data_IF_466294463936
#
_entry.id   IF_466294463936
#
_cell.length_a   1.000
_cell.length_b   1.000
_cell.length_c   1.000
_cell.angle_alpha   90.00
_cell.angle_beta   90.00
_cell.angle_gamma   90.00
#
_symmetry.space_group_name_H-M   'P 1'
#
loop_
_entity.id
_entity.type
_entity.pdbx_description
1 polymer ?
#
# COMPACT_ATOMS: atom_id res chain seq x y z
N UNK A 1 5.76 -6.27 -21.84
CA UNK A 1 4.77 -6.44 -20.97
C UNK A 1 4.67 -6.05 -19.71
N UNK A 2 6.07 -6.97 -18.75
CA UNK A 2 5.92 -6.42 -17.17
C UNK A 2 6.84 -5.02 -17.14
N UNK A 3 7.79 -4.90 -17.76
CA UNK A 3 8.92 -4.13 -17.95
C UNK A 3 7.59 -2.47 -18.44
N UNK A 4 7.16 -2.88 -19.32
CA UNK A 4 6.27 -1.76 -20.11
C UNK A 4 5.22 -1.34 -19.54
N UNK A 5 4.58 -2.24 -18.56
CA UNK A 5 3.47 -1.79 -17.09
C UNK A 5 4.21 -0.96 -16.17
N UNK A 6 5.16 -1.32 -16.23
CA UNK A 6 6.19 -0.39 -14.89
C UNK A 6 6.44 1.40 -15.54
N UNK A 7 6.91 0.83 -16.82
CA UNK A 7 7.36 2.40 -16.73
C UNK A 7 5.83 3.11 -17.58
N UNK A 8 5.24 2.59 -17.68
CA UNK A 8 3.52 3.43 -17.58
C UNK A 8 3.28 4.17 -16.24
N UNK A 9 3.03 2.71 -15.57
CA UNK A 9 2.92 2.73 -14.13
C UNK A 9 3.87 3.90 -13.35
N UNK A 10 5.12 3.92 -13.24
CA UNK A 10 6.36 4.87 -12.94
C UNK A 10 5.85 6.22 -13.23
N UNK A 11 5.89 6.43 -15.10
CA UNK A 11 5.21 7.31 -15.78
C UNK A 11 3.91 8.66 -15.42
N UNK A 12 3.10 7.79 -15.04
CA UNK A 12 1.91 8.09 -14.57
C UNK A 12 1.81 8.63 -12.87
N UNK A 13 2.98 7.88 -11.82
CA UNK A 13 3.54 8.56 -10.71
C UNK A 13 3.62 9.47 -10.68
N UNK A 14 5.22 9.83 -11.44
CA UNK A 14 5.51 10.91 -11.85
C UNK A 14 5.07 12.12 -12.53
N UNK A 15 4.52 11.56 -13.01
CA UNK A 15 3.28 12.84 -13.98
C UNK A 15 2.34 13.53 -13.31
N UNK A 16 1.82 13.03 -12.05
CA UNK A 16 0.76 13.26 -10.91
C UNK A 16 2.03 14.17 -10.00
N UNK A 17 2.95 13.18 -9.70
CA UNK A 17 3.79 14.10 -8.44
C UNK A 17 4.00 15.63 -8.88
N UNK A 18 4.75 15.54 -10.08
CA UNK A 18 5.14 16.51 -10.65
C UNK A 18 4.15 17.88 -11.06
N UNK A 19 2.87 17.70 -10.98
CA UNK A 19 1.64 18.79 -11.17
C UNK A 19 1.66 18.73 -9.76
N UNK A 20 1.56 17.69 -8.87
CA UNK A 20 1.11 18.70 -8.06
C UNK A 20 2.38 19.57 -7.21
N UNK A 21 3.56 19.29 -7.15
CA UNK A 21 4.79 20.07 -7.06
C UNK A 21 4.55 21.60 -7.44
N UNK A 22 4.14 21.49 -9.10
CA UNK A 22 3.82 22.97 -9.72
C UNK A 22 2.82 23.68 -9.38
N UNK A 23 1.90 22.77 -8.94
CA UNK A 23 0.00 23.26 -7.90
C UNK A 23 0.51 23.95 -6.61
N UNK A 24 1.76 23.16 -5.98
CA UNK A 24 1.71 23.97 -4.78
C UNK A 24 2.77 24.93 -5.33
N UNK A 25 4.02 24.83 -5.89
CA UNK A 25 5.00 26.24 -5.83
C UNK A 25 4.13 27.12 -6.49
N UNK A 26 3.15 27.66 -7.44
CA UNK A 26 2.11 28.43 -8.15
C UNK A 26 1.52 28.93 -6.94
N UNK A 27 0.70 28.05 -6.17
CA UNK A 27 0.15 28.65 -4.67
C UNK A 27 0.62 29.34 -3.69
N UNK A 28 1.71 29.03 -3.59
CA UNK A 28 2.64 29.12 -2.73
C UNK A 28 3.14 30.88 -2.77
N UNK A 29 3.22 30.89 -4.28
CA UNK A 29 3.63 32.29 -4.82
C UNK A 29 2.81 33.44 -4.63
N UNK A 30 1.41 32.72 -5.04
CA UNK A 30 0.06 33.31 -5.06
C UNK A 30 0.32 33.90 -3.22
N UNK A 31 0.44 33.35 -2.56
CA UNK A 31 0.23 33.45 -1.01
C UNK A 31 1.07 34.44 -0.33
N UNK A 32 2.42 34.54 -1.23
CA UNK A 32 3.35 35.02 -0.92
C UNK A 32 3.66 36.78 -1.42
N UNK A 33 2.00 36.63 -2.43
CA UNK A 33 2.05 38.30 -2.81
C UNK A 33 0.49 38.94 -1.99
N UNK A 34 0.35 37.59 -1.06
CA UNK A 34 -1.22 37.83 -0.31
C UNK A 34 -2.41 37.85 -1.08
N UNK A 35 -2.32 37.39 -2.57
CA UNK A 35 -3.36 36.62 -2.91
C UNK A 35 -3.96 35.60 -2.60
N UNK A 36 -4.45 35.57 -1.70
CA UNK A 36 -5.02 34.35 -0.66
C UNK A 36 -6.21 33.70 -1.28
N UNK A 37 -6.99 34.19 -1.95
CA UNK A 37 -8.50 34.28 -2.42
C UNK A 37 -8.21 33.40 -3.74
N UNK A 38 -7.18 33.75 -4.82
CA UNK A 38 -6.67 33.25 -5.82
C UNK A 38 -5.80 31.87 -5.49
N UNK A 39 -4.71 31.62 -4.73
CA UNK A 39 -4.35 30.99 -4.21
C UNK A 39 -5.43 29.64 -3.98
N UNK A 40 -6.51 30.13 -2.58
CA UNK A 40 -7.67 29.23 -2.51
C UNK A 40 -8.03 28.74 -4.03
N UNK A 41 -8.21 29.59 -4.69
CA UNK A 41 -9.17 29.07 -6.07
C UNK A 41 -8.43 28.22 -6.97
N UNK A 42 -7.16 28.36 -6.99
CA UNK A 42 -6.16 27.62 -7.94
C UNK A 42 -6.11 26.48 -7.19
N UNK A 43 -5.77 25.91 -6.19
CA UNK A 43 -5.62 24.96 -5.44
C UNK A 43 -6.78 24.08 -5.24
N UNK A 44 -7.98 24.49 -5.16
CA UNK A 44 -9.40 23.74 -5.34
C UNK A 44 -8.93 23.65 -6.30
N UNK A 45 -9.06 24.25 -8.04
CA UNK A 45 -9.64 23.73 -9.10
C UNK A 45 -8.39 22.70 -9.14
N UNK A 46 -7.04 23.04 -9.15
CA UNK A 46 -5.92 22.05 -9.62
C UNK A 46 -5.72 20.63 -9.05
N UNK A 47 -6.08 20.72 -7.34
CA UNK A 47 -6.17 19.74 -6.97
C UNK A 47 -6.92 18.59 -7.26
N UNK A 48 -8.86 18.99 -7.49
CA UNK A 48 -9.36 18.15 -7.64
C UNK A 48 -9.16 17.80 -9.55
N UNK A 49 -8.75 18.83 -10.41
CA UNK A 49 -8.60 17.98 -11.79
C UNK A 49 -7.58 17.04 -11.48
N UNK A 50 -6.41 17.35 -10.90
CA UNK A 50 -5.16 16.56 -10.95
C UNK A 50 -5.30 15.09 -10.26
N UNK A 51 -5.93 14.90 -9.08
CA UNK A 51 -7.08 13.73 -8.30
C UNK A 51 -7.71 13.10 -9.84
N UNK A 52 -8.59 13.64 -10.48
CA UNK A 52 -9.45 13.18 -11.32
C UNK A 52 -8.60 12.49 -12.33
N UNK A 53 -7.97 12.80 -12.78
CA UNK A 53 -6.81 12.61 -14.07
C UNK A 53 -5.74 11.22 -13.26
N UNK A 54 -5.11 11.39 -12.36
CA UNK A 54 -4.11 10.47 -12.17
C UNK A 54 -5.69 9.26 -12.00
N UNK A 55 -7.02 9.22 -10.96
CA UNK A 55 -8.10 8.48 -10.02
C UNK A 55 -8.63 7.36 -12.18
N UNK A 56 -8.48 8.29 -12.94
CA UNK A 56 -8.80 7.91 -14.69
C UNK A 56 -6.88 7.06 -14.90
N UNK A 57 -6.22 7.78 -14.92
CA UNK A 57 -4.99 6.71 -15.48
C UNK A 57 -4.63 5.16 -14.37
N UNK A 58 -4.81 5.55 -13.57
CA UNK A 58 -4.49 4.29 -12.27
C UNK A 58 -6.09 3.26 -13.02
N UNK A 59 -6.81 3.46 -12.95
CA UNK A 59 -8.59 2.72 -13.66
C UNK A 59 -7.63 2.23 -14.67
N UNK A 60 -6.98 2.68 -15.93
CA UNK A 60 -6.43 2.28 -17.33
C UNK A 60 -5.16 1.03 -16.87
N UNK A 61 -4.57 1.80 -16.26
CA UNK A 61 -3.14 0.82 -15.54
C UNK A 61 -3.87 -0.23 -14.93
N UNK A 62 -4.71 -0.41 -14.25
CA UNK A 62 -5.77 -1.74 -13.74
C UNK A 62 -6.24 -2.61 -14.57
N UNK A 63 -6.78 -1.94 -16.08
CA UNK A 63 -7.32 -2.52 -16.86
C UNK A 63 -6.47 -3.32 -17.50
N UNK A 64 -5.42 -2.52 -17.64
CA UNK A 64 -4.23 -3.28 -18.50
C UNK A 64 -3.48 -4.87 -17.95
N UNK A 65 -3.36 -4.78 -16.02
CA UNK A 65 -2.95 -4.97 -15.94
C UNK A 65 -3.55 -6.40 -15.87
N UNK A 66 -5.21 -6.16 -15.47
CA UNK A 66 -6.30 -7.32 -16.14
C UNK A 66 -5.89 -8.25 -17.35
N UNK A 67 -5.91 -7.89 -17.99
CA UNK A 67 -5.54 -7.96 -19.47
C UNK A 67 -4.26 -8.96 -19.98
N UNK A 68 -3.43 -8.14 -19.48
CA UNK A 68 -1.56 -8.96 -19.32
C UNK A 68 -1.44 -10.13 -18.63
N UNK A 69 -1.85 -11.29 -18.61
CA UNK A 69 -1.45 -12.54 -18.56
C UNK A 69 0.02 -12.85 -18.78
N UNK A 70 0.63 -12.33 -17.43
CA UNK A 70 2.25 -12.96 -17.25
C UNK A 70 2.93 -11.67 -17.68
N UNK A 71 3.90 -11.66 -16.52
CA UNK A 71 5.52 -10.78 -16.32
C UNK A 71 4.96 -9.25 -15.84
N UNK A 72 5.16 -9.52 -14.65
CA UNK A 72 4.86 -8.15 -13.99
C UNK A 72 5.50 -7.72 -12.73
N UNK A 73 6.12 -6.68 -12.58
CA UNK A 73 7.30 -6.14 -11.92
C UNK A 73 6.97 -6.80 -10.39
N UNK A 74 8.35 -6.72 -9.57
CA UNK A 74 7.96 -7.39 -8.58
C UNK A 74 7.03 -6.58 -7.59
N UNK A 75 6.36 -7.01 -6.79
CA UNK A 75 5.40 -6.10 -5.76
C UNK A 75 5.67 -5.24 -4.75
N UNK A 76 7.28 -5.67 -4.50
CA UNK A 76 8.10 -4.68 -3.46
C UNK A 76 8.52 -3.74 -3.94
N UNK A 77 9.00 -3.65 -5.55
CA UNK A 77 9.30 -2.65 -6.33
C UNK A 77 8.06 -1.81 -6.77
N UNK A 78 7.32 -1.85 -7.14
CA UNK A 78 5.94 -1.42 -7.39
C UNK A 78 5.49 -0.63 -6.07
N UNK A 79 5.65 -1.23 -4.69
CA UNK A 79 5.67 -0.86 -3.59
C UNK A 79 6.21 0.28 -3.64
N UNK A 80 8.04 0.42 -3.83
CA UNK A 80 8.88 1.17 -3.77
C UNK A 80 8.96 2.72 -3.95
N UNK A 81 8.36 2.32 -5.27
CA UNK A 81 7.66 3.49 -6.62
C UNK A 81 6.95 4.89 -5.90
N UNK A 82 5.42 4.01 -5.20
CA UNK A 82 4.43 4.68 -4.77
C UNK A 82 4.52 5.27 -3.35
N UNK A 83 5.67 4.61 -2.63
CA UNK A 83 6.00 5.12 -1.03
C UNK A 83 6.61 6.78 -1.34
N UNK A 84 7.50 6.09 -2.48
CA UNK A 84 8.61 7.26 -2.90
C UNK A 84 7.70 8.38 -3.07
N UNK A 85 7.19 8.55 -4.25
CA UNK A 85 6.33 9.78 -4.67
C UNK A 85 4.87 10.05 -3.78
N UNK A 86 4.57 9.25 -2.84
CA UNK A 86 3.60 9.34 -1.99
C UNK A 86 4.13 10.32 -0.65
N UNK A 87 5.70 10.10 -0.59
CA UNK A 87 6.37 10.85 0.48
C UNK A 87 6.42 12.49 -0.40
N UNK A 88 6.96 12.25 -0.86
CA UNK A 88 7.04 13.49 -2.07
C UNK A 88 5.65 14.96 -1.79
N UNK A 89 4.84 13.96 -2.23
CA UNK A 89 3.39 14.56 -2.13
C UNK A 89 3.22 14.60 -0.82
N UNK A 90 3.32 14.02 -0.05
CA UNK A 90 2.96 14.25 1.58
C UNK A 90 3.90 15.76 2.13
N UNK A 91 4.91 15.49 1.99
CA UNK A 91 5.95 16.37 2.06
C UNK A 91 5.80 18.21 1.40
N UNK A 92 5.26 17.70 -0.02
CA UNK A 92 4.87 19.59 -1.15
C UNK A 92 3.47 20.01 -0.15
N UNK A 93 2.37 18.52 0.54
CA UNK A 93 1.24 19.40 1.34
C UNK A 93 1.62 19.67 2.39
N UNK A 94 2.12 18.98 3.04
CA UNK A 94 2.71 19.56 4.83
C UNK A 94 2.95 21.07 4.72
N UNK A 95 4.62 21.33 3.65
CA UNK A 95 4.75 22.56 3.52
C UNK A 95 3.98 23.77 3.33
N UNK A 96 2.56 22.92 2.16
CA UNK A 96 1.70 24.30 1.77
C UNK A 96 0.64 24.39 3.06
N UNK A 97 0.23 23.49 3.68
CA UNK A 97 -0.59 23.16 5.04
C UNK A 97 -0.11 24.56 5.97
N UNK A 98 0.94 24.17 6.57
CA UNK A 98 1.50 25.50 7.38
C UNK A 98 2.01 26.87 6.88
N UNK A 99 2.17 26.83 5.93
CA UNK A 99 1.97 28.10 5.22
C UNK A 99 0.51 28.83 5.44
N UNK A 100 -0.80 28.23 4.77
CA UNK A 100 -1.99 28.22 4.89
C UNK A 100 -1.86 28.46 6.45
N UNK A 101 -1.88 27.78 7.59
CA UNK A 101 -1.85 27.70 8.84
C UNK A 101 -0.82 29.26 9.39
N UNK A 102 0.46 29.62 8.73
CA UNK A 102 0.93 30.79 9.19
C UNK A 102 -0.11 32.02 8.98
N UNK A 103 -0.43 32.02 8.07
CA UNK A 103 -1.34 33.10 7.62
C UNK A 103 -2.23 33.85 8.20
N UNK A 104 -2.97 32.80 9.52
CA UNK A 104 -3.42 32.64 9.99
C UNK A 104 -3.48 33.47 11.24
N UNK A 105 -2.12 32.89 11.84
CA UNK A 105 -1.39 33.56 12.89
C UNK A 105 -0.53 34.61 13.07
N UNK A 106 -0.01 35.17 12.30
CA UNK A 106 0.87 36.71 11.79
C UNK A 106 -0.23 37.44 11.30
N UNK A 107 -0.88 37.09 10.41
CA UNK A 107 -1.43 38.57 9.30
C UNK A 107 -2.88 39.00 10.05
N UNK A 108 -2.58 40.18 10.81
CA UNK A 108 -3.75 41.53 11.00
C UNK A 108 -4.06 42.02 9.61
N UNK A 109 -4.43 40.98 8.54
CA UNK A 109 -5.40 41.96 7.64
C UNK A 109 -6.62 41.36 7.80
N UNK A 110 -7.54 42.49 8.08
CA UNK A 110 -9.11 42.36 8.13
C UNK A 110 -9.41 42.15 6.92
N UNK A 111 -9.91 40.54 6.53
CA UNK A 111 -10.55 40.18 6.05
C UNK A 111 -11.23 38.92 6.86
N UNK A 112 -12.76 39.73 6.52
CA UNK A 112 -14.33 38.78 7.95
C UNK A 112 -14.15 37.40 7.86
N UNK A 113 -13.70 36.79 6.89
CA UNK A 113 -13.82 35.47 6.42
C UNK A 113 -12.21 34.29 6.83
N UNK A 114 -11.20 35.20 7.30
CA UNK A 114 -9.81 34.23 7.51
C UNK A 114 -10.04 33.58 9.00
N UNK A 115 -10.84 33.91 9.86
CA UNK A 115 -10.72 33.11 11.07
C UNK A 115 -12.14 31.85 10.84
N UNK A 116 -12.41 31.91 10.03
CA UNK A 116 -12.86 30.50 9.07
C UNK A 116 -12.34 30.19 7.98
N UNK A 117 -11.15 29.75 8.35
CA UNK A 117 -10.93 28.35 6.93
C UNK A 117 -12.01 28.02 6.38
N UNK A 118 -12.01 28.02 5.10
CA UNK A 118 -13.43 27.79 4.65
C UNK A 118 -13.75 25.99 4.98
N UNK A 119 -14.68 25.40 4.95
CA UNK A 119 -14.71 24.21 5.24
C UNK A 119 -14.23 23.23 4.18
N UNK A 120 -14.36 24.21 2.68
CA UNK A 120 -14.11 23.64 1.85
C UNK A 120 -12.44 23.85 1.39
N UNK A 121 -12.02 24.37 1.84
CA UNK A 121 -10.32 24.25 2.00
C UNK A 121 -9.63 23.01 2.62
N UNK A 122 -10.15 22.78 3.70
CA UNK A 122 -9.60 21.94 4.55
C UNK A 122 -10.00 20.39 4.18
N UNK A 123 -11.24 20.54 3.69
CA UNK A 123 -11.70 19.67 2.85
C UNK A 123 -10.81 19.11 1.68
N UNK A 124 -10.33 20.03 0.82
CA UNK A 124 -9.59 19.80 -0.42
C UNK A 124 -8.61 19.56 -0.16
N UNK A 125 -7.35 19.61 1.08
CA UNK A 125 -6.40 19.28 1.61
C UNK A 125 -7.03 17.58 2.25
N UNK A 126 -8.00 17.12 2.88
CA UNK A 126 -8.27 16.07 3.56
C UNK A 126 -8.38 15.12 1.94
N UNK A 127 -9.41 15.86 1.01
CA UNK A 127 -9.56 15.10 -0.63
C UNK A 127 -8.13 14.32 -0.81
N UNK A 128 -7.38 15.23 -1.16
CA UNK A 128 -6.16 14.48 -1.28
C UNK A 128 -5.07 13.95 -0.76
N UNK A 129 -5.30 13.60 0.86
CA UNK A 129 -4.65 13.01 1.57
C UNK A 129 -5.69 11.62 1.45
N UNK A 130 -6.78 11.11 1.66
CA UNK A 130 -7.94 10.35 1.28
C UNK A 130 -7.68 9.78 0.04
N UNK A 131 -6.84 10.59 -1.04
CA UNK A 131 -7.05 9.90 -2.11
C UNK A 131 -5.34 8.97 -2.17
N UNK A 132 -4.55 9.44 -1.43
CA UNK A 132 -2.68 9.22 -1.36
C UNK A 132 -3.38 8.18 -0.95
N UNK A 133 -4.06 7.81 0.50
CA UNK A 133 -4.37 6.37 1.05
C UNK A 133 -5.51 5.69 -0.07
N UNK A 134 -6.16 6.22 -0.77
CA UNK A 134 -6.76 5.31 -1.58
C UNK A 134 -6.02 4.58 -2.71
N UNK A 135 -5.20 5.57 -3.32
CA UNK A 135 -3.82 4.87 -4.18
C UNK A 135 -3.30 3.71 -3.84
N UNK A 136 -2.89 3.75 -2.01
CA UNK A 136 -2.00 2.94 -1.83
C UNK A 136 -2.68 1.47 -1.61
N UNK A 137 -4.03 1.43 -1.11
CA UNK A 137 -4.88 0.41 -1.33
C UNK A 137 -5.32 -0.08 -2.99
N UNK A 138 -5.54 0.42 -3.88
CA UNK A 138 -5.84 0.33 -5.23
C UNK A 138 -4.71 0.09 -5.79
N UNK A 139 -3.04 0.05 -5.55
CA UNK A 139 -2.24 -0.82 -5.95
C UNK A 139 -1.71 -1.87 -5.66
N UNK A 140 -1.95 -1.37 -3.98
CA UNK A 140 -1.79 -2.88 -3.12
C UNK A 140 -3.04 -4.29 -3.85
N UNK A 141 -4.33 -4.02 -3.89
CA UNK A 141 -5.25 -4.69 -4.64
C UNK A 141 -4.26 -4.78 -6.40
N UNK A 142 -4.10 -4.33 -6.81
CA UNK A 142 -3.64 -4.38 -8.14
C UNK A 142 -2.57 -5.71 -7.94
N UNK A 143 -1.37 -5.32 -6.76
CA UNK A 143 -0.43 -6.78 -6.62
C UNK A 143 -0.66 -7.44 -6.45
N UNK A 144 -2.14 -7.69 -5.60
CA UNK A 144 -2.36 -8.59 -5.04
C UNK A 144 -3.24 -9.68 -6.23
N UNK A 145 -3.92 -9.01 -6.69
CA UNK A 145 -4.55 -9.50 -8.02
C UNK A 145 -3.56 -9.98 -8.91
N UNK A 146 -2.30 -9.22 -9.24
CA UNK A 146 -1.33 -9.92 -10.07
C UNK A 146 -0.88 -11.39 -9.19
N UNK A 147 -0.09 -10.82 -8.27
CA UNK A 147 0.14 -12.10 -7.33
C UNK A 147 -1.01 -13.51 -7.52
N UNK A 148 -2.03 -13.52 -7.55
CA UNK A 148 -2.90 -14.12 -7.64
C UNK A 148 -3.29 -14.48 -9.04
N UNK A 149 -2.87 -14.36 -9.83
CA UNK A 149 -3.13 -14.34 -11.42
C UNK A 149 -1.55 -15.37 -11.77
N UNK A 150 -0.31 -14.71 -11.52
CA UNK A 150 0.92 -15.73 -11.54
C UNK A 150 0.37 -16.93 -10.60
N UNK A 151 -0.38 -17.02 -9.44
CA UNK A 151 -0.26 -18.04 -8.14
C UNK A 151 -1.80 -18.44 -8.46
N UNK A 152 -2.01 -19.26 -9.61
CA UNK A 152 -3.16 -20.21 -9.68
C UNK A 152 -3.21 -21.45 -8.71
N UNK A 153 -2.24 -21.48 -7.31
CA UNK A 153 -2.18 -22.76 -6.40
C UNK A 153 -1.89 -21.53 -5.49
N UNK A 154 -2.26 -22.11 -4.08
CA UNK A 154 -1.66 -21.52 -3.12
C UNK A 154 -2.50 -20.36 -2.46
N UNK A 155 -3.48 -20.53 -2.37
CA UNK A 155 -4.50 -20.23 -1.00
C UNK A 155 -5.46 -21.60 -0.88
N UNK A 156 -5.14 -22.06 0.36
CA UNK A 156 -5.98 -23.31 0.61
C UNK A 156 -6.81 -22.25 1.93
N UNK A 157 -7.97 -22.31 2.05
CA UNK A 157 -8.84 -21.91 2.90
C UNK A 157 -8.41 -22.95 4.24
N UNK A 158 -7.79 -22.36 5.28
CA UNK A 158 -7.74 -23.04 6.86
C UNK A 158 -8.64 -22.82 7.86
N UNK A 159 -9.26 -24.11 8.04
CA UNK A 159 -10.47 -23.81 9.47
C UNK A 159 -9.61 -23.69 10.75
N UNK A 160 -9.49 -22.90 11.51
CA UNK A 160 -8.95 -22.85 12.76
C UNK A 160 -9.86 -22.52 13.99
N UNK A 161 -9.76 -23.27 14.96
CA UNK A 161 -10.53 -22.83 15.66
C UNK A 161 -9.30 -21.11 16.75
N UNK A 162 -10.41 -20.11 16.96
CA UNK A 162 -9.82 -19.54 17.66
C UNK A 162 -10.66 -18.99 18.87
N UNK A 163 -9.71 -18.44 20.28
CA UNK A 163 -10.08 -18.28 21.40
C UNK A 163 -11.08 -16.99 20.89
N UNK A 164 -12.14 -17.02 22.01
CA UNK A 164 -13.45 -15.54 22.06
C UNK A 164 -12.53 -14.25 22.12
N UNK A 165 -11.51 -14.19 23.19
CA UNK A 165 -10.88 -13.50 23.29
C UNK A 165 -9.86 -12.54 21.75
N UNK A 166 -9.40 -13.16 21.28
CA UNK A 166 -8.33 -12.84 20.18
C UNK A 166 -9.58 -12.76 19.02
N UNK A 167 -11.05 -13.34 19.13
CA UNK A 167 -11.44 -13.34 18.08
C UNK A 167 -12.09 -11.77 18.07
N UNK A 168 -12.71 -11.55 19.76
CA UNK A 168 -13.04 -9.74 20.21
C UNK A 168 -12.10 -8.97 19.60
N UNK A 169 -10.32 -9.09 19.83
CA UNK A 169 -9.69 -8.53 19.41
C UNK A 169 -9.60 -8.19 17.92
N UNK A 170 -9.55 -9.65 17.05
CA UNK A 170 -9.35 -9.13 15.61
C UNK A 170 -11.03 -8.37 15.29
N UNK A 171 -12.01 -8.56 15.74
CA UNK A 171 -13.68 -7.89 15.39
C UNK A 171 -12.99 -6.17 15.61
N UNK A 172 -12.19 -6.14 16.82
CA UNK A 172 -12.29 -4.32 16.93
C UNK A 172 -11.19 -3.66 16.17
N UNK A 173 -10.53 -4.59 15.28
CA UNK A 173 -9.46 -4.33 14.57
C UNK A 173 -9.80 -3.84 13.44
N UNK A 174 -11.30 -5.01 12.97
CA UNK A 174 -11.81 -4.52 11.67
C UNK A 174 -13.11 -3.28 12.01
N UNK A 175 -13.52 -3.40 13.25
CA UNK A 175 -14.37 -1.88 13.56
C UNK A 175 -14.26 -0.88 13.56
N UNK A 176 -12.84 -0.85 13.91
CA UNK A 176 -11.76 0.71 13.90
C UNK A 176 -10.97 0.82 12.04
N UNK A 177 -11.27 -0.38 11.29
CA UNK A 177 -10.89 0.13 10.20
C UNK A 177 -9.34 -0.71 9.93
N UNK A 178 -8.87 -0.98 10.92
CA UNK A 178 -7.15 -1.77 10.77
C UNK A 178 -7.23 -2.90 9.18
N UNK A 179 -8.27 -3.78 9.63
CA UNK A 179 -8.01 -4.58 8.83
C UNK A 179 -9.73 -4.69 8.12
N UNK A 180 -10.00 -5.56 6.70
CA UNK A 180 -11.13 -5.68 6.02
C UNK A 180 -12.06 -6.58 6.43
N UNK A 181 -11.25 -7.21 6.84
CA UNK A 181 -12.05 -8.70 6.99
C UNK A 181 -11.30 -9.89 8.46
N UNK A 182 -12.03 -10.98 8.90
CA UNK A 182 -11.32 -11.62 9.89
C UNK A 182 -10.43 -12.55 9.03
N UNK A 183 -10.43 -12.84 7.63
CA UNK A 183 -9.78 -13.58 7.32
C UNK A 183 -8.11 -13.21 6.72
N UNK A 184 -8.08 -11.58 6.31
CA UNK A 184 -6.89 -10.14 6.63
C UNK A 184 -6.55 -10.72 7.75
N UNK A 185 -6.52 -10.28 8.85
CA UNK A 185 -6.57 -10.27 9.87
C UNK A 185 -5.67 -11.14 10.44
N UNK A 186 -6.37 -12.45 10.54
CA UNK A 186 -5.88 -14.04 10.66
C UNK A 186 -4.54 -13.94 9.82
N UNK A 187 -4.36 -13.88 8.42
CA UNK A 187 -3.00 -13.69 7.85
C UNK A 187 -2.10 -13.28 7.85
N UNK A 188 -2.46 -11.78 8.42
CA UNK A 188 -1.26 -11.09 8.62
C UNK A 188 -0.67 -11.42 9.99
N UNK A 189 -1.24 -11.26 11.21
CA UNK A 189 -1.13 -11.93 12.56
C UNK A 189 -0.56 -13.19 12.59
N UNK A 190 -0.99 -14.49 11.49
CA UNK A 190 -0.14 -15.60 10.86
C UNK A 190 1.52 -14.94 10.51
N UNK A 191 1.66 -14.38 9.88
CA UNK A 191 2.58 -13.79 8.81
C UNK A 191 3.70 -12.91 9.96
N UNK A 192 2.82 -12.21 10.80
CA UNK A 192 4.10 -11.59 12.10
C UNK A 192 4.68 -12.92 12.53
N UNK A 193 3.35 -13.74 13.23
CA UNK A 193 3.90 -14.55 14.15
C UNK A 193 4.93 -15.43 13.46
N UNK A 194 4.76 -15.71 12.02
CA UNK A 194 6.13 -17.02 11.22
C UNK A 194 7.34 -16.04 11.67
N UNK A 195 7.35 -14.67 10.90
CA UNK A 195 8.31 -13.81 11.49
C UNK A 195 9.09 -13.98 12.54
N UNK A 196 8.54 -13.11 13.48
CA UNK A 196 9.15 -13.14 14.82
C UNK A 196 9.33 -15.20 15.15
N UNK A 197 8.65 -15.68 14.65
CA UNK A 197 9.54 -16.74 15.82
C UNK A 197 10.50 -17.91 13.84
N UNK A 198 10.99 -17.13 12.99
CA UNK A 198 11.51 -17.32 12.10
C UNK A 198 12.72 -18.21 12.61
N UNK A 199 13.49 -18.06 13.44
CA UNK A 199 15.02 -19.14 13.82
C UNK A 199 14.27 -19.93 14.65
N UNK A 200 13.00 -20.52 16.01
CA UNK A 200 12.74 -20.99 16.35
C UNK A 200 11.90 -22.17 14.90
N UNK A 201 11.24 -21.67 14.00
CA UNK A 201 10.40 -22.23 13.18
C UNK A 201 11.30 -23.23 12.16
N UNK A 202 12.76 -22.77 11.95
CA UNK A 202 14.16 -23.24 10.64
C UNK A 202 14.74 -24.16 11.73
N UNK A 203 14.84 -24.07 13.23
CA UNK A 203 15.61 -25.55 13.93
C UNK A 203 14.70 -26.46 13.98
N UNK A 204 12.88 -26.41 14.02
CA UNK A 204 12.19 -27.39 14.26
C UNK A 204 12.14 -27.95 13.01
N UNK A 205 12.35 -27.22 11.56
CA UNK A 205 11.61 -27.74 10.63
C UNK A 205 13.50 -29.06 10.16
N UNK A 206 14.43 -27.92 10.59
CA UNK A 206 15.42 -29.21 10.02
C UNK A 206 16.09 -30.06 10.85
N UNK A 207 15.45 -29.96 12.70
CA UNK A 207 14.98 -31.16 12.93
C UNK A 207 14.16 -31.94 12.70
N UNK A 208 12.83 -31.96 12.21
CA UNK A 208 12.23 -32.85 11.67
C UNK A 208 12.71 -33.11 10.42
N UNK A 209 13.30 -33.00 9.37
CA UNK A 209 14.13 -33.27 8.10
C UNK A 209 15.21 -33.87 8.24
N UNK A 210 15.97 -34.18 9.88
CA UNK A 210 17.04 -35.35 10.55
C UNK A 210 16.14 -36.35 10.92
N UNK A 211 14.76 -36.11 11.00
CA UNK A 211 14.17 -37.24 11.86
C UNK A 211 13.45 -38.32 10.17
N UNK A 212 14.04 -37.11 9.33
CA UNK A 212 13.00 -38.06 7.89
C UNK A 212 14.18 -38.71 7.50
N UNK A 213 15.19 -37.95 7.18
CA UNK A 213 16.55 -38.42 6.80
C UNK A 213 16.59 -40.05 7.08
N UNK A 214 16.62 -39.78 8.76
CA UNK A 214 17.09 -40.70 9.92
C UNK A 214 15.91 -42.01 9.60
N UNK A 215 14.67 -41.84 9.38
CA UNK A 215 13.81 -42.86 8.80
C UNK A 215 13.56 -43.83 7.45
N UNK A 216 14.63 -42.91 6.48
CA UNK A 216 14.66 -43.02 5.05
C UNK A 216 16.29 -44.20 5.55
N UNK A 217 16.74 -43.90 6.29
CA UNK A 217 18.59 -44.49 6.19
C UNK A 217 17.82 -45.83 6.53
N UNK A 218 17.07 -45.90 8.07
CA UNK A 218 16.40 -47.13 8.43
C UNK A 218 15.67 -47.80 7.62
N UNK A 219 14.79 -47.37 6.68
CA UNK A 219 14.30 -48.27 6.11
C UNK A 219 14.99 -48.52 4.61
N UNK A 220 16.15 -47.96 4.06
CA UNK A 220 16.83 -48.33 3.18
C UNK A 220 18.14 -49.39 3.95
N UNK A 221 18.42 -49.29 5.02
CA UNK A 221 19.25 -50.76 5.45
C UNK A 221 18.38 -51.79 6.05
N UNK A 222 16.94 -51.65 6.03
CA UNK A 222 16.16 -52.86 6.03
C UNK A 222 15.55 -53.59 4.39
N UNK A 223 15.67 -52.43 3.68
CA UNK A 223 15.13 -52.87 2.07
C UNK A 223 16.25 -53.71 1.57
N UNK A 224 17.33 -53.41 2.17
CA UNK A 224 19.16 -53.41 1.80
C UNK A 224 19.33 -55.00 2.19
N UNK A 225 18.89 -55.89 3.09
CA UNK A 225 18.98 -56.81 4.00
C UNK A 225 18.24 -57.65 3.27
N UNK A 226 16.96 -57.40 2.37
CA UNK A 226 15.93 -58.26 1.59
C UNK A 226 16.73 -58.80 -0.02
N UNK A 227 17.93 -57.97 0.00
CA UNK A 227 18.75 -58.37 -1.15
C UNK A 227 19.68 -59.90 -0.76
N UNK A 228 19.86 -59.88 -0.04
CA UNK A 228 21.47 -61.29 0.14
C UNK A 228 20.69 -62.40 0.56
N UNK A 229 19.44 -62.83 1.53
CA UNK A 229 19.05 -63.85 1.21
C UNK A 229 18.20 -64.80 0.40
N UNK A 230 18.52 -64.28 -1.07
CA UNK A 230 18.24 -65.34 -2.04
C UNK A 230 20.12 -65.79 -2.73
N UNK A 231 20.83 -66.42 -1.87
CA UNK A 231 21.56 -66.99 -2.68
C UNK A 231 21.81 -68.46 -2.71
#
# INVERSE_FOLDING_TARGET
>A
MGEEFKKEFEKVLREFEERIKKLVDKVEELLDRGDVREAYRLWRGGSRDILRDLKGSLKELEKAAKGAGKGIPDADELKSIVNEVLRDVSNYMEKLFKRFEGIGAGVVVSFPSFDRMPRAFIKSFKGLADFVDDMLREVSDVIEEVVRGASKRVSEVVSARIGVRELEVIDKLIDVGIFRSRSEAVAYFVKKGIEASKELIEKALDQAKRIMELRESIKREFMGSEGEEKS
#
